data_IF_470703085552
#
_entry.id   IF_470703085552
#
_cell.length_a   1.000
_cell.length_b   1.000
_cell.length_c   1.000
_cell.angle_alpha   90.00
_cell.angle_beta   90.00
_cell.angle_gamma   90.00
#
_symmetry.space_group_name_H-M   'P 1'
#
loop_
_entity.id
_entity.type
_entity.pdbx_description
1 polymer ?
#
# COMPACT_ATOMS: atom_id res chain seq x y z
N UNK A 1 8.70 31.70 24.93
CA UNK A 1 7.15 31.93 24.39
C UNK A 1 6.65 31.42 23.07
N UNK A 2 6.74 30.30 22.88
CA UNK A 2 6.21 30.18 21.16
C UNK A 2 5.12 30.73 21.37
N UNK A 3 4.63 31.52 19.95
CA UNK A 3 3.72 32.61 19.76
C UNK A 3 2.67 31.82 19.64
N UNK A 4 1.47 31.08 19.85
CA UNK A 4 0.97 30.39 19.36
C UNK A 4 0.04 31.19 18.37
N UNK A 5 0.67 29.93 16.84
CA UNK A 5 -0.07 30.46 15.45
C UNK A 5 -1.43 30.20 15.83
N UNK A 6 -2.07 31.13 15.68
CA UNK A 6 -3.71 31.34 15.33
C UNK A 6 -4.20 30.49 14.78
N UNK A 7 -3.68 30.03 13.25
CA UNK A 7 -4.97 29.30 12.44
C UNK A 7 -3.92 27.88 11.86
N UNK A 8 -4.76 26.72 12.19
CA UNK A 8 -3.68 25.40 11.40
C UNK A 8 -4.86 25.56 10.71
N UNK A 9 -4.81 24.68 9.16
CA UNK A 9 -5.69 24.31 7.76
C UNK A 9 -5.20 22.74 7.97
N UNK A 10 -5.88 22.37 7.93
CA UNK A 10 -5.86 20.66 7.12
C UNK A 10 -6.70 20.36 6.08
N UNK A 11 -5.91 20.02 5.13
CA UNK A 11 -6.38 19.43 3.80
C UNK A 11 -6.28 18.20 2.99
N UNK A 12 -5.40 17.62 3.36
CA UNK A 12 -4.83 16.12 3.28
C UNK A 12 -5.61 14.87 4.42
N UNK A 13 -6.99 15.08 3.75
CA UNK A 13 -7.60 14.22 4.30
C UNK A 13 -8.85 14.81 5.02
N UNK A 14 -9.73 14.80 5.82
CA UNK A 14 -11.36 15.13 6.07
C UNK A 14 -10.86 16.94 6.91
N UNK A 15 -11.40 17.69 6.18
CA UNK A 15 -10.98 19.02 6.26
C UNK A 15 -11.34 19.16 7.87
N UNK A 16 -10.14 20.00 8.27
CA UNK A 16 -10.35 20.72 9.96
C UNK A 16 -9.48 21.65 9.37
N UNK A 17 -10.25 22.70 10.35
CA UNK A 17 -9.68 24.54 10.67
C UNK A 17 -9.92 24.46 12.05
N UNK A 18 -8.90 24.98 12.77
CA UNK A 18 -8.65 25.11 13.94
C UNK A 18 -8.32 26.79 13.92
N UNK A 19 -8.66 27.30 14.55
CA UNK A 19 -8.71 28.55 15.23
C UNK A 19 -8.33 28.64 16.30
N UNK A 20 -7.31 29.47 17.14
CA UNK A 20 -7.01 29.57 18.82
C UNK A 20 -6.80 27.73 19.03
N UNK A 21 -6.95 27.10 18.45
CA UNK A 21 -6.82 25.73 19.09
C UNK A 21 -8.31 24.94 19.28
N UNK A 22 -9.15 25.53 18.38
CA UNK A 22 -10.55 24.95 19.02
C UNK A 22 -11.21 24.97 17.28
N UNK A 23 -11.84 23.94 17.36
CA UNK A 23 -12.36 24.21 15.17
C UNK A 23 -13.36 24.68 15.44
N UNK A 24 -13.40 24.96 13.79
CA UNK A 24 -14.37 26.71 13.24
C UNK A 24 -14.90 25.65 12.06
N UNK A 25 -14.63 25.07 11.78
CA UNK A 25 -14.88 24.25 10.58
C UNK A 25 -16.20 23.58 10.29
N UNK A 26 -17.09 23.62 11.72
CA UNK A 26 -18.53 23.44 11.23
C UNK A 26 -19.21 25.08 11.08
N UNK A 27 -18.55 26.04 11.75
CA UNK A 27 -18.68 27.17 11.14
C UNK A 27 -19.15 27.75 9.56
N UNK A 28 -18.04 26.63 8.67
CA UNK A 28 -18.09 26.74 7.25
C UNK A 28 -18.90 26.20 6.78
N UNK A 29 -19.65 26.47 5.61
CA UNK A 29 -20.30 25.51 4.70
C UNK A 29 -19.32 24.81 3.72
N UNK A 30 -19.68 24.08 2.63
CA UNK A 30 -19.16 23.53 1.63
C UNK A 30 -18.25 24.62 1.12
N UNK A 31 -18.78 25.49 0.07
CA UNK A 31 -18.79 26.82 -0.40
C UNK A 31 -17.95 27.60 0.37
N UNK A 32 -17.81 27.66 1.43
CA UNK A 32 -16.52 28.51 2.59
C UNK A 32 -15.59 27.65 2.59
N UNK A 33 -15.20 26.17 2.80
CA UNK A 33 -14.61 25.47 2.76
C UNK A 33 -13.61 25.40 1.42
N UNK A 34 -14.45 25.40 0.36
CA UNK A 34 -13.54 25.36 -1.32
C UNK A 34 -13.25 27.01 -1.43
N UNK A 35 -14.03 27.93 -0.86
CA UNK A 35 -12.73 29.48 -1.01
C UNK A 35 -12.00 29.74 -0.45
N UNK A 36 -11.35 28.91 0.88
CA UNK A 36 -10.43 29.14 1.47
C UNK A 36 -9.82 28.07 0.69
N UNK A 37 -9.94 26.81 0.38
CA UNK A 37 -8.86 26.53 -0.31
C UNK A 37 -8.68 26.77 -1.38
N UNK A 38 -9.27 27.19 -2.42
CA UNK A 38 -8.87 27.89 -3.61
C UNK A 38 -7.75 28.89 -3.51
N UNK A 39 -8.06 29.72 -2.10
CA UNK A 39 -7.06 30.23 -2.21
C UNK A 39 -5.94 30.27 -1.49
N UNK A 40 -5.96 29.34 -0.75
CA UNK A 40 -4.55 28.83 -0.42
C UNK A 40 -3.97 27.88 -1.44
N UNK A 41 -4.49 27.41 -2.48
CA UNK A 41 -3.86 26.60 -3.50
C UNK A 41 -3.24 27.93 -4.43
N UNK A 42 -3.60 28.86 -4.37
CA UNK A 42 -3.40 30.00 -5.10
C UNK A 42 -2.28 30.86 -4.24
N UNK A 43 -2.04 30.66 -3.06
CA UNK A 43 -1.48 31.68 -1.83
C UNK A 43 -0.54 33.02 -2.49
N UNK A 44 0.12 32.74 -3.62
CA UNK A 44 1.46 33.28 -4.39
C UNK A 44 0.99 34.22 -5.07
N UNK A 45 -0.42 34.28 -5.68
CA UNK A 45 -1.30 35.10 -6.45
C UNK A 45 -2.68 35.21 -6.03
N UNK A 46 -3.28 36.61 -6.28
CA UNK A 46 -4.56 37.26 -5.98
C UNK A 46 -5.24 36.51 -7.21
N UNK A 47 -6.52 36.43 -6.71
CA UNK A 47 -7.59 35.73 -7.78
C UNK A 47 -8.20 36.78 -7.73
N UNK A 48 -8.93 36.99 -9.18
CA UNK A 48 -9.96 37.72 -9.38
C UNK A 48 -11.46 37.61 -9.19
N UNK A 49 -12.43 38.30 -8.57
CA UNK A 49 -13.42 37.95 -7.77
C UNK A 49 -14.29 37.02 -8.87
N UNK A 50 -14.46 37.70 -10.27
CA UNK A 50 -15.12 37.36 -11.21
C UNK A 50 -14.95 35.64 -11.52
N UNK A 51 -13.23 35.09 -11.56
CA UNK A 51 -12.68 33.48 -11.25
C UNK A 51 -13.30 33.22 -10.60
N UNK A 52 -13.08 34.15 -8.99
CA UNK A 52 -13.64 32.81 -7.96
C UNK A 52 -14.99 32.54 -7.95
N UNK A 53 -16.07 33.61 -8.68
CA UNK A 53 -17.50 33.57 -9.45
C UNK A 53 -18.01 32.90 -10.13
N UNK A 54 -16.87 32.30 -11.14
CA UNK A 54 -17.23 31.08 -12.28
C UNK A 54 -16.60 29.92 -11.24
N UNK A 55 -15.46 29.55 -10.64
CA UNK A 55 -15.48 28.33 -9.78
C UNK A 55 -16.44 28.21 -9.21
N UNK A 56 -16.97 28.71 -8.02
CA UNK A 56 -18.14 28.20 -7.13
C UNK A 56 -19.56 28.44 -7.09
N UNK A 57 -19.67 29.30 -7.82
CA UNK A 57 -21.17 29.59 -8.34
C UNK A 57 -21.25 29.83 -9.47
N UNK A 58 -20.98 28.91 -10.85
CA UNK A 58 -21.45 28.49 -12.03
C UNK A 58 -22.66 29.42 -12.71
N UNK A 59 -23.33 28.58 -11.73
CA UNK A 59 -25.07 28.61 -12.20
C UNK A 59 -25.79 29.74 -11.77
N UNK A 60 -25.13 30.14 -10.63
CA UNK A 60 -25.78 31.87 -9.77
C UNK A 60 -25.73 33.13 -10.92
N UNK A 61 -27.08 33.61 -11.12
CA UNK A 61 -26.54 35.23 -11.87
C UNK A 61 -25.76 35.80 -11.08
N UNK A 62 -25.05 36.86 -11.49
CA UNK A 62 -24.14 37.43 -11.59
C UNK A 62 -24.11 38.48 -10.16
N UNK A 63 -25.42 38.97 -9.88
CA UNK A 63 -25.80 39.70 -8.71
C UNK A 63 -25.78 38.48 -7.28
N UNK A 64 -26.41 37.18 -7.86
CA UNK A 64 -26.05 36.34 -6.74
C UNK A 64 -24.84 35.59 -6.33
N UNK A 65 -24.57 35.82 -7.28
CA UNK A 65 -23.06 35.30 -7.24
C UNK A 65 -21.85 35.82 -6.14
N UNK A 66 -21.94 37.09 -6.55
CA UNK A 66 -21.51 38.41 -5.94
C UNK A 66 -21.94 38.27 -4.50
N UNK A 67 -23.35 38.41 -4.50
CA UNK A 67 -23.73 38.54 -3.00
C UNK A 67 -23.04 37.21 -2.04
N UNK A 68 -23.21 35.94 -2.56
CA UNK A 68 -22.55 34.70 -1.95
C UNK A 68 -21.28 34.49 -1.84
N UNK A 69 -20.34 35.73 -2.75
CA UNK A 69 -18.87 35.38 -2.44
C UNK A 69 -18.61 36.56 -1.24
N UNK A 70 -19.62 37.59 -1.23
CA UNK A 70 -19.51 38.35 -0.01
C UNK A 70 -19.85 37.93 1.33
N UNK A 71 -20.96 37.22 1.33
CA UNK A 71 -21.68 36.40 2.89
C UNK A 71 -20.45 35.34 3.01
N UNK A 72 -19.42 34.58 1.84
CA UNK A 72 -18.38 33.57 2.62
C UNK A 72 -17.24 34.41 3.07
N UNK A 73 -17.11 35.42 2.38
CA UNK A 73 -15.40 36.16 3.07
C UNK A 73 -15.80 36.79 4.27
N UNK A 74 -17.01 37.46 4.37
CA UNK A 74 -17.23 37.51 5.94
C UNK A 74 -17.53 36.77 6.73
N UNK A 75 -18.42 35.53 6.66
CA UNK A 75 -18.41 34.36 7.45
C UNK A 75 -16.62 34.09 7.88
N UNK A 76 -15.82 34.32 6.49
CA UNK A 76 -14.24 33.69 7.22
C UNK A 76 -14.09 34.30 8.07
N UNK A 77 -13.98 35.62 7.70
CA UNK A 77 -13.90 37.14 8.92
C UNK A 77 -14.46 36.95 10.06
N UNK A 78 -15.71 36.68 10.39
CA UNK A 78 -16.13 36.39 11.52
C UNK A 78 -15.36 35.12 12.19
N UNK A 79 -15.44 34.11 11.85
CA UNK A 79 -14.92 33.14 12.38
C UNK A 79 -13.71 32.77 12.71
N UNK A 80 -12.38 33.78 11.58
CA UNK A 80 -11.01 33.62 12.11
C UNK A 80 -10.54 35.19 12.16
N UNK A 81 -10.17 35.73 13.43
CA UNK A 81 -9.78 36.82 13.79
C UNK A 81 -8.72 37.26 13.48
N UNK A 82 -8.15 38.64 13.53
CA UNK A 82 -7.13 39.25 13.41
C UNK A 82 -6.09 38.53 14.26
N UNK A 83 -4.45 38.92 13.38
CA UNK A 83 -3.36 38.41 14.25
C UNK A 83 -2.89 39.01 15.10
N UNK A 84 -1.90 38.92 16.09
CA UNK A 84 -1.45 39.66 17.08
C UNK A 84 -0.68 41.17 16.56
N UNK A 85 -0.66 41.09 15.25
CA UNK A 85 -0.20 42.01 14.78
C UNK A 85 -1.34 42.95 14.25
N UNK A 86 -2.76 42.68 14.17
CA UNK A 86 -3.95 43.18 13.76
C UNK A 86 -3.96 43.25 12.06
N UNK A 87 -3.26 41.84 11.17
CA UNK A 87 -3.71 41.51 10.05
C UNK A 87 -4.80 40.59 9.85
N UNK A 88 -5.50 40.63 8.87
CA UNK A 88 -6.67 39.76 8.73
C UNK A 88 -6.39 38.84 7.73
N UNK A 89 -6.63 37.50 8.49
CA UNK A 89 -6.48 36.75 7.23
C UNK A 89 -6.27 36.32 5.79
N UNK A 90 -7.83 37.04 4.98
CA UNK A 90 -7.93 37.45 3.79
C UNK A 90 -7.16 38.84 3.32
N UNK A 91 -6.80 38.78 2.23
CA UNK A 91 -6.24 39.82 1.40
C UNK A 91 -7.36 40.19 0.61
N UNK A 92 -8.35 41.37 0.57
CA UNK A 92 -9.72 41.65 0.07
C UNK A 92 -9.58 42.72 -0.84
N UNK A 93 -9.65 42.96 -2.24
CA UNK A 93 -9.98 44.28 -2.55
C UNK A 93 -11.15 44.43 -3.63
N UNK A 94 -11.70 45.45 -4.12
CA UNK A 94 -12.39 45.57 -5.11
C UNK A 94 -12.89 44.71 -5.87
N UNK A 95 -11.50 44.09 -6.75
CA UNK A 95 -11.27 43.32 -8.00
C UNK A 95 -10.82 42.02 -7.79
N UNK A 96 -10.16 41.59 -6.70
CA UNK A 96 -9.31 40.53 -5.99
C UNK A 96 -9.54 39.81 -4.61
N UNK A 97 -9.13 38.88 -4.06
CA UNK A 97 -8.89 38.30 -3.14
C UNK A 97 -8.01 37.43 -2.83
N UNK A 98 -6.78 37.17 -1.70
CA UNK A 98 -6.47 36.28 -1.56
C UNK A 98 -6.05 35.95 -0.17
N UNK A 99 -5.02 34.70 -0.09
CA UNK A 99 -3.91 35.26 0.97
C UNK A 99 -3.41 36.31 2.00
N UNK A 100 -3.66 36.87 3.24
CA UNK A 100 -2.77 37.72 3.68
C UNK A 100 -1.43 37.16 3.71
N UNK A 101 -0.23 37.35 3.21
CA UNK A 101 1.23 36.87 3.56
C UNK A 101 1.62 37.44 4.99
N UNK A 102 1.09 38.55 5.05
CA UNK A 102 1.46 38.60 6.74
C UNK A 102 0.45 38.37 7.92
N UNK A 103 -0.33 37.49 7.45
CA UNK A 103 -1.22 36.80 8.54
C UNK A 103 -0.32 35.35 8.91
N UNK A 104 -0.40 35.69 10.09
CA UNK A 104 0.82 33.70 10.53
C UNK A 104 -0.11 32.59 10.74
N UNK A 105 -0.21 32.03 10.06
CA UNK A 105 -0.93 30.48 9.91
C UNK A 105 -0.34 29.09 9.60
N UNK A 106 -0.69 28.07 9.75
CA UNK A 106 0.09 26.84 9.69
C UNK A 106 -1.12 26.12 8.23
N UNK A 107 -0.60 25.30 7.55
CA UNK A 107 -1.45 24.15 6.28
C UNK A 107 -0.63 23.27 5.83
N UNK A 108 -1.23 21.81 5.77
CA UNK A 108 -0.31 20.97 5.40
C UNK A 108 0.13 21.03 4.66
N UNK A 109 -1.10 21.84 3.37
CA UNK A 109 -0.85 21.54 1.83
C UNK A 109 0.52 22.58 1.19
N UNK A 110 0.36 23.62 2.10
CA UNK A 110 2.00 24.42 2.05
C UNK A 110 2.98 23.93 2.50
N UNK A 111 2.68 22.81 3.58
CA UNK A 111 4.31 22.53 3.78
C UNK A 111 4.87 21.48 3.34
N UNK A 112 3.46 20.51 2.54
CA UNK A 112 4.07 19.89 1.68
C UNK A 112 4.39 20.37 0.27
N UNK A 113 3.86 21.42 -0.57
CA UNK A 113 4.36 21.80 -1.09
C UNK A 113 5.78 22.29 -1.30
N UNK A 114 5.89 23.13 -0.62
CA UNK A 114 7.26 23.83 -0.46
C UNK A 114 8.58 22.99 -0.55
N UNK A 115 7.97 21.63 0.77
CA UNK A 115 8.84 20.62 0.80
C UNK A 115 9.72 20.18 -0.38
N UNK A 116 11.10 20.73 -0.23
CA UNK A 116 12.49 20.28 -1.36
C UNK A 116 13.35 19.45 -0.72
N UNK A 117 13.39 17.81 -1.45
CA UNK A 117 14.85 16.88 -0.61
C UNK A 117 15.63 17.86 -0.79
N UNK A 118 16.30 17.82 0.37
CA UNK A 118 17.85 17.97 1.22
C UNK A 118 19.05 16.78 1.41
N UNK A 119 20.18 17.29 1.60
CA UNK A 119 20.72 16.53 2.03
C UNK A 119 20.88 16.33 3.85
N UNK A 120 20.34 17.62 4.00
CA UNK A 120 20.40 18.20 5.35
C UNK A 120 18.41 17.52 5.94
N UNK A 121 18.01 16.86 5.18
CA UNK A 121 16.98 16.56 5.67
C UNK A 121 16.56 15.40 6.95
N UNK A 122 16.26 14.98 7.63
CA UNK A 122 16.18 14.17 8.85
C UNK A 122 14.81 13.26 9.04
N UNK A 123 15.03 12.15 9.22
CA UNK A 123 13.89 11.00 9.60
C UNK A 123 12.97 11.57 10.09
N UNK A 124 12.95 12.49 11.69
CA UNK A 124 11.89 12.70 12.04
C UNK A 124 10.82 14.03 11.48
N UNK A 125 11.80 14.73 10.52
CA UNK A 125 11.34 15.96 9.66
C UNK A 125 10.21 15.18 8.57
N UNK A 126 10.46 14.20 7.53
CA UNK A 126 9.84 13.40 6.74
C UNK A 126 8.78 12.57 7.22
N UNK A 127 9.08 12.10 8.77
CA UNK A 127 8.03 11.68 9.19
C UNK A 127 6.79 12.48 9.63
N UNK A 128 7.13 13.25 10.21
CA UNK A 128 6.40 14.40 10.37
C UNK A 128 5.47 15.33 8.98
N UNK A 129 6.22 15.17 7.57
CA UNK A 129 5.49 15.23 6.71
C UNK A 129 4.17 14.35 6.19
N UNK A 130 5.04 12.87 6.34
CA UNK A 130 4.52 11.48 5.72
C UNK A 130 3.16 11.57 6.56
N UNK A 131 3.11 11.88 8.06
CA UNK A 131 1.90 11.69 9.42
C UNK A 131 0.56 13.09 8.55
N UNK A 132 0.96 13.99 8.19
CA UNK A 132 -0.12 15.13 7.73
C UNK A 132 -0.88 14.50 6.32
N UNK A 133 -0.53 13.39 5.84
CA UNK A 133 -1.33 12.93 4.81
C UNK A 133 -2.80 12.03 6.06
N UNK A 134 -3.81 11.94 6.33
CA UNK A 134 -4.42 11.48 6.90
C UNK A 134 -5.56 10.63 5.87
N UNK A 135 -5.54 11.50 4.72
CA UNK A 135 -6.09 11.27 3.26
C UNK A 135 -5.77 11.64 2.16
N UNK A 136 -6.70 11.68 1.02
CA UNK A 136 -6.89 12.05 -0.02
C UNK A 136 -7.06 13.58 0.54
N UNK A 137 -6.64 14.65 -1.25
CA UNK A 137 -7.10 16.22 -0.82
C UNK A 137 -8.22 16.51 -0.80
N UNK A 138 -8.83 17.15 0.25
CA UNK A 138 -10.25 17.74 0.26
C UNK A 138 -11.22 16.30 0.21
N UNK A 139 -10.81 14.91 1.68
CA UNK A 139 -11.16 13.64 1.17
C UNK A 139 -12.70 13.60 1.33
N UNK A 140 -13.41 12.83 0.23
CA UNK A 140 -14.80 13.07 0.56
C UNK A 140 -15.85 14.14 -0.03
N UNK A 141 -14.86 15.26 -0.39
CA UNK A 141 -15.58 16.26 -0.48
C UNK A 141 -15.59 16.51 -2.13
N UNK A 142 -16.84 17.14 -2.76
CA UNK A 142 -17.65 16.81 -4.57
C UNK A 142 -18.77 18.31 -4.65
N UNK A 143 -17.96 18.99 -5.31
CA UNK A 143 -19.03 20.47 -5.15
C UNK A 143 -19.52 20.13 -6.25
N UNK A 144 -21.46 20.06 -6.11
CA UNK A 144 -22.22 19.87 -7.35
C UNK A 144 -22.37 21.78 -7.80
N UNK A 145 -22.53 21.58 -8.96
CA UNK A 145 -22.38 22.02 -10.29
C UNK A 145 -21.12 23.26 -10.13
N UNK A 146 -19.82 22.47 -9.99
CA UNK A 146 -18.63 23.37 -9.89
C UNK A 146 -17.66 22.41 -10.85
N UNK A 147 -17.92 21.67 -11.99
CA UNK A 147 -16.86 21.27 -12.51
C UNK A 147 -15.78 21.29 -12.37
N UNK A 148 -15.56 23.01 -13.30
CA UNK A 148 -13.76 23.56 -13.22
C UNK A 148 -13.03 23.86 -12.06
N UNK A 149 -13.84 23.37 -10.86
CA UNK A 149 -13.26 23.80 -9.56
C UNK A 149 -12.87 21.80 -8.88
N UNK A 150 -13.95 21.16 -9.52
CA UNK A 150 -14.31 19.82 -8.99
C UNK A 150 -12.49 19.39 -10.20
N UNK A 151 -12.47 19.73 -11.14
CA UNK A 151 -11.49 19.42 -11.95
C UNK A 151 -9.87 19.78 -11.43
N UNK A 152 -9.96 20.74 -10.63
CA UNK A 152 -8.56 21.46 -10.13
C UNK A 152 -8.28 20.45 -8.76
N UNK A 153 -9.50 20.13 -8.21
CA UNK A 153 -9.58 18.81 -6.87
C UNK A 153 -9.05 17.83 -7.57
N UNK A 154 -9.33 17.19 -8.58
CA UNK A 154 -8.74 15.73 -8.80
C UNK A 154 -7.42 16.18 -9.12
N UNK A 155 -6.67 17.58 -10.08
CA UNK A 155 -5.67 17.44 -10.45
C UNK A 155 -4.42 17.75 -9.25
N UNK A 156 -5.22 18.69 -8.04
CA UNK A 156 -4.18 18.35 -6.78
C UNK A 156 -4.29 17.22 -5.82
N UNK A 157 -5.29 16.17 -6.28
CA UNK A 157 -5.12 14.64 -5.15
C UNK A 157 -3.81 14.27 -5.51
N UNK A 158 -3.78 14.19 -7.42
CA UNK A 158 -2.43 13.78 -8.36
C UNK A 158 -1.36 14.31 -7.91
N UNK A 159 -1.62 15.72 -7.94
CA UNK A 159 -0.40 16.50 -7.24
C UNK A 159 0.59 16.06 -5.79
N UNK A 160 -0.53 15.90 -5.04
CA UNK A 160 0.00 15.72 -3.71
C UNK A 160 0.09 14.20 -3.68
N UNK A 161 -0.03 13.27 -3.96
CA UNK A 161 0.20 11.66 -3.89
C UNK A 161 1.54 11.79 -4.34
N UNK A 162 1.79 12.65 -5.39
CA UNK A 162 3.17 12.65 -6.32
C UNK A 162 4.29 12.93 -5.29
N UNK A 163 3.71 14.25 -4.45
CA UNK A 163 4.51 14.78 -3.08
C UNK A 163 4.82 13.65 -2.13
N UNK A 164 3.76 12.99 -1.82
CA UNK A 164 3.24 12.42 -1.13
C UNK A 164 4.85 10.97 -1.26
N UNK A 165 4.84 10.26 -2.40
CA UNK A 165 5.58 9.17 -3.10
C UNK A 165 7.19 10.13 -2.94
N UNK A 166 7.46 11.67 -3.31
CA UNK A 166 8.98 12.03 -3.23
C UNK A 166 9.02 11.92 -1.55
N UNK A 167 8.22 12.49 -0.63
CA UNK A 167 8.55 12.34 0.64
C UNK A 167 8.72 11.25 1.28
N UNK A 168 8.17 9.91 0.89
CA UNK A 168 8.83 8.59 1.08
C UNK A 168 9.48 8.05 0.50
N UNK A 169 10.25 7.81 -0.56
CA UNK A 169 11.13 7.99 -1.68
C UNK A 169 12.47 8.49 -0.73
N UNK A 170 12.45 9.64 -0.14
CA UNK A 170 13.43 10.06 0.33
C UNK A 170 13.36 9.68 1.83
N UNK A 171 12.74 9.09 2.76
CA UNK A 171 12.75 8.96 3.70
C UNK A 171 12.87 7.29 3.66
N UNK A 172 12.70 6.54 2.57
CA UNK A 172 13.70 4.88 2.18
C UNK A 172 15.27 5.68 1.98
N UNK A 173 15.44 6.41 1.67
CA UNK A 173 16.92 6.84 1.22
C UNK A 173 17.42 6.52 2.38
N UNK A 174 17.11 7.50 3.28
CA UNK A 174 17.74 7.89 4.46
C UNK A 174 17.38 7.12 5.44
N UNK A 175 16.57 5.98 5.78
CA UNK A 175 17.02 4.50 6.28
C UNK A 175 17.73 3.76 5.51
N UNK A 176 17.89 3.70 4.49
CA UNK A 176 18.83 2.79 4.16
C UNK A 176 20.19 3.41 3.93
N UNK A 177 20.52 4.10 3.97
CA UNK A 177 21.67 4.99 4.68
C UNK A 177 22.50 5.18 6.15
N UNK A 178 21.15 4.99 7.03
CA UNK A 178 21.28 4.56 7.91
C UNK A 178 21.38 2.87 8.37
N UNK A 179 21.39 2.07 7.53
CA UNK A 179 21.28 0.75 7.61
C UNK A 179 19.84 0.26 8.75
N UNK A 180 18.91 0.81 8.57
CA UNK A 180 17.62 0.51 8.96
C UNK A 180 16.92 -0.11 7.80
N UNK A 181 17.47 -1.40 7.45
CA UNK A 181 16.93 -2.06 6.52
C UNK A 181 14.81 -2.07 6.41
N UNK A 182 14.96 -2.69 7.66
CA UNK A 182 13.01 -2.96 7.66
C UNK A 182 12.30 -2.06 7.71
N UNK A 183 12.57 -0.95 8.26
CA UNK A 183 11.88 0.59 7.85
C UNK A 183 11.68 0.90 6.49
N UNK A 184 13.36 1.00 6.12
CA UNK A 184 13.24 1.06 4.31
C UNK A 184 12.45 -0.02 3.26
N UNK A 185 12.16 -1.08 3.63
CA UNK A 185 11.15 -1.85 3.12
C UNK A 185 9.87 -1.48 3.25
N UNK A 186 9.50 -1.58 4.26
CA UNK A 186 8.27 -0.50 4.89
C UNK A 186 7.78 0.40 3.91
N UNK A 187 8.52 1.41 4.20
CA UNK A 187 8.63 2.56 3.33
C UNK A 187 8.27 2.48 1.65
N UNK A 188 9.19 1.86 1.19
CA UNK A 188 8.92 0.85 0.15
C UNK A 188 7.51 0.52 -0.33
N UNK A 189 6.78 -0.46 0.55
CA UNK A 189 5.95 -1.32 -0.07
C UNK A 189 5.09 -0.26 0.28
N UNK A 190 4.92 0.60 1.24
CA UNK A 190 3.57 1.92 1.38
C UNK A 190 3.75 2.58 -0.07
N UNK A 191 4.78 3.14 -0.63
CA UNK A 191 5.02 3.46 -2.43
C UNK A 191 4.43 2.80 -3.19
N UNK A 192 4.20 1.07 -2.92
CA UNK A 192 3.70 0.41 -4.26
C UNK A 192 2.29 0.16 -3.38
N UNK A 193 1.69 0.38 -2.46
CA UNK A 193 0.27 1.19 -2.08
C UNK A 193 -0.03 1.78 -2.73
N UNK A 194 0.52 2.74 -3.41
CA UNK A 194 0.27 4.35 -4.06
C UNK A 194 0.48 3.78 -5.65
N UNK A 195 1.46 3.38 -5.71
CA UNK A 195 1.51 2.88 -7.10
C UNK A 195 2.17 1.49 -6.99
N UNK A 196 1.17 0.80 -7.59
CA UNK A 196 1.31 -0.62 -7.59
C UNK A 196 2.31 -1.32 -8.54
N UNK A 197 2.46 -0.42 -9.77
CA UNK A 197 3.35 -0.52 -10.80
C UNK A 197 4.51 -0.10 -11.07
N UNK A 198 4.99 0.35 -9.92
CA UNK A 198 6.55 1.11 -9.86
C UNK A 198 7.48 -0.13 -9.84
N UNK A 199 8.35 -0.21 -10.80
CA UNK A 199 9.03 -1.05 -11.09
C UNK A 199 10.49 -0.89 -10.53
N UNK A 200 10.98 0.36 -10.70
CA UNK A 200 12.30 0.78 -9.76
C UNK A 200 11.80 0.54 -7.98
N UNK A 201 10.97 1.01 -7.67
CA UNK A 201 10.76 0.61 -6.18
C UNK A 201 10.74 -1.12 -5.91
N UNK A 202 9.74 -1.67 -7.00
CA UNK A 202 10.34 -3.21 -6.39
C UNK A 202 11.61 -3.60 -6.80
N UNK A 203 12.32 -3.41 -7.60
CA UNK A 203 13.97 -3.46 -7.47
C UNK A 203 14.61 -3.06 -6.41
N UNK A 204 14.67 -2.10 -6.03
CA UNK A 204 14.91 -1.36 -4.96
C UNK A 204 14.61 -2.46 -3.74
N UNK A 205 13.23 -3.23 -3.28
CA UNK A 205 12.89 -4.00 -2.29
C UNK A 205 13.90 -5.85 -2.34
N UNK A 206 13.75 -6.00 -4.09
CA UNK A 206 15.11 -7.02 -4.50
C UNK A 206 16.24 -7.09 -3.94
N UNK A 207 16.89 -5.87 -3.97
CA UNK A 207 18.41 -5.62 -3.30
C UNK A 207 18.16 -5.61 -1.86
N UNK A 208 17.73 -5.14 -1.94
CA UNK A 208 17.57 -5.14 0.00
C UNK A 208 17.28 -6.74 0.77
N UNK A 209 16.06 -7.23 -0.06
CA UNK A 209 16.15 -8.90 0.30
C UNK A 209 17.51 -9.57 -0.20
N UNK A 210 18.27 -9.24 -0.93
CA UNK A 210 19.60 -9.77 -1.30
C UNK A 210 20.50 -9.39 -0.05
N UNK A 211 20.40 -7.89 0.11
CA UNK A 211 21.18 -7.38 1.32
C UNK A 211 21.27 -8.03 2.63
N UNK A 212 20.05 -8.43 2.82
CA UNK A 212 19.65 -8.96 4.23
C UNK A 212 19.80 -10.46 4.29
N UNK A 213 19.94 -10.80 3.52
CA UNK A 213 20.19 -12.86 3.20
C UNK A 213 18.72 -13.30 2.99
N UNK A 214 17.71 -12.17 3.07
CA UNK A 214 16.09 -12.93 3.15
C UNK A 214 15.21 -13.45 2.04
N UNK A 215 16.20 -13.63 1.12
CA UNK A 215 16.28 -14.77 -0.37
C UNK A 215 14.79 -14.86 -0.84
N UNK A 216 14.18 -15.68 0.03
CA UNK A 216 12.95 -16.54 -0.11
C UNK A 216 11.73 -15.56 0.22
N UNK A 217 11.76 -14.31 0.82
CA UNK A 217 11.08 -12.93 0.69
C UNK A 217 11.26 -11.96 -0.54
N UNK A 218 12.30 -12.42 -0.91
CA UNK A 218 12.49 -11.08 -2.30
C UNK A 218 12.01 -12.31 -3.28
N UNK A 219 11.89 -13.76 -3.49
CA UNK A 219 11.04 -14.81 -4.37
C UNK A 219 9.89 -14.72 -4.80
N UNK A 220 9.29 -14.27 -3.31
CA UNK A 220 7.83 -14.39 -3.08
C UNK A 220 7.58 -12.97 -3.48
N UNK A 221 8.01 -11.90 -2.81
CA UNK A 221 8.04 -10.68 -3.30
C UNK A 221 7.77 -10.28 -5.22
N UNK A 222 8.79 -10.82 -6.02
CA UNK A 222 8.28 -10.81 -7.13
C UNK A 222 7.75 -11.62 -8.25
N UNK A 223 7.59 -12.78 -7.52
CA UNK A 223 6.43 -13.63 -8.14
C UNK A 223 5.10 -13.05 -8.10
N UNK A 224 4.74 -12.27 -7.02
CA UNK A 224 3.64 -11.38 -6.64
C UNK A 224 3.86 -10.12 -7.90
N UNK A 225 4.68 -9.68 -7.70
CA UNK A 225 4.22 -8.43 -8.17
C UNK A 225 4.38 -8.75 -9.80
N UNK A 226 5.39 -9.63 -10.62
CA UNK A 226 5.40 -10.23 -11.74
C UNK A 226 3.76 -10.26 -11.98
N UNK A 227 2.59 -11.29 -11.37
CA UNK A 227 1.90 -11.76 -11.47
C UNK A 227 0.83 -10.73 -11.34
N UNK A 228 1.06 -9.41 -10.85
CA UNK A 228 0.09 -8.55 -10.73
C UNK A 228 0.36 -7.92 -11.95
N UNK A 229 1.05 -7.61 -12.13
CA UNK A 229 1.68 -6.32 -14.05
C UNK A 229 1.68 -7.50 -15.04
N UNK A 230 1.19 -8.56 -14.88
CA UNK A 230 0.59 -9.67 -16.18
C UNK A 230 -0.83 -9.63 -15.91
N UNK A 231 -1.33 -9.73 -14.92
CA UNK A 231 -2.70 -9.63 -14.65
C UNK A 231 -3.82 -8.90 -14.82
N UNK A 232 -2.89 -7.01 -14.03
CA UNK A 232 -3.61 -5.74 -14.58
C UNK A 232 -3.17 -4.97 -15.52
N UNK A 233 -1.88 -5.59 -15.95
CA UNK A 233 -1.60 -4.76 -17.22
C UNK A 233 -1.47 -5.64 -18.86
N UNK A 234 -1.16 -6.77 -18.53
CA UNK A 234 -0.83 -7.70 -19.47
C UNK A 234 0.50 -7.38 -20.22
N UNK A 235 1.52 -7.52 -19.05
CA UNK A 235 2.75 -6.99 -19.01
C UNK A 235 3.82 -7.57 -18.35
N UNK A 236 4.82 -8.01 -18.59
CA UNK A 236 6.13 -8.76 -18.37
C UNK A 236 6.73 -7.81 -17.89
N UNK A 237 7.51 -8.39 -16.35
CA UNK A 237 8.66 -7.54 -15.73
C UNK A 237 9.63 -6.69 -16.76
N UNK A 238 10.37 -5.62 -16.10
CA UNK A 238 11.41 -4.97 -17.33
C UNK A 238 12.57 -6.03 -16.78
N UNK A 239 13.49 -5.88 -18.44
CA UNK A 239 14.82 -6.65 -18.47
C UNK A 239 15.50 -6.33 -17.02
N UNK A 240 15.60 -4.81 -16.33
CA UNK A 240 16.28 -4.49 -15.23
C UNK A 240 15.56 -5.23 -13.77
N UNK A 241 14.43 -5.59 -13.75
CA UNK A 241 13.64 -6.37 -12.62
C UNK A 241 14.14 -7.82 -12.75
N UNK A 242 13.91 -8.57 -14.05
CA UNK A 242 14.40 -9.84 -14.13
C UNK A 242 15.73 -9.95 -14.27
N UNK A 243 16.33 -9.08 -14.60
CA UNK A 243 18.10 -9.11 -14.04
C UNK A 243 18.50 -9.47 -12.62
N UNK A 244 17.89 -8.14 -11.96
CA UNK A 244 17.55 -8.37 -10.20
C UNK A 244 17.33 -9.80 -9.90
N UNK A 245 16.09 -10.39 -10.20
CA UNK A 245 15.51 -11.60 -9.65
C UNK A 245 16.68 -12.93 -10.15
N UNK A 246 16.99 -12.80 -11.26
CA UNK A 246 17.89 -13.76 -12.01
C UNK A 246 19.26 -13.90 -10.55
N UNK A 247 20.21 -12.36 -10.51
CA UNK A 247 21.14 -12.47 -9.48
C UNK A 247 20.74 -13.20 -8.11
N UNK A 248 19.30 -12.54 -7.39
CA UNK A 248 18.83 -13.14 -6.24
C UNK A 248 18.73 -14.57 -6.30
N UNK A 249 18.55 -15.47 -7.81
CA UNK A 249 18.11 -16.86 -7.99
C UNK A 249 19.74 -17.67 -7.57
N UNK A 250 20.89 -16.58 -8.20
CA UNK A 250 22.04 -16.76 -8.31
C UNK A 250 23.46 -16.75 -7.55
N UNK A 251 23.08 -16.00 -6.41
CA UNK A 251 23.51 -16.00 -4.88
C UNK A 251 23.36 -17.38 -3.98
N UNK A 252 24.27 -18.24 -4.96
CA UNK A 252 24.46 -19.74 -3.78
C UNK A 252 26.18 -19.26 -4.22
N UNK A 253 26.95 -19.27 -2.83
CA UNK A 253 28.03 -20.05 -2.80
C UNK A 253 28.20 -20.04 -1.15
N UNK A 254 28.76 -20.91 -0.74
CA UNK A 254 28.60 -21.59 -0.27
C UNK A 254 28.80 -21.90 1.38
N UNK A 255 27.94 -21.48 2.49
CA UNK A 255 28.33 -21.70 3.61
C UNK A 255 27.27 -23.01 4.32
N UNK A 256 28.07 -23.88 4.11
CA UNK A 256 28.18 -25.03 5.49
C UNK A 256 27.77 -24.56 6.45
N UNK A 257 26.35 -25.19 7.13
CA UNK A 257 26.01 -25.75 8.43
C UNK A 257 24.96 -26.66 8.47
N UNK A 258 26.19 -27.97 7.50
CA UNK A 258 25.78 -29.38 8.19
C UNK A 258 24.43 -29.23 9.69
N UNK A 259 23.04 -29.67 9.03
CA UNK A 259 22.47 -30.63 10.12
C UNK A 259 21.64 -31.71 9.64
N UNK A 260 21.86 -32.62 8.92
CA UNK A 260 21.29 -33.96 8.50
C UNK A 260 20.52 -33.81 7.53
N UNK A 261 21.13 -34.60 6.45
CA UNK A 261 20.76 -34.75 5.22
C UNK A 261 19.82 -35.94 5.14
N UNK A 262 18.88 -36.72 5.90
CA UNK A 262 17.71 -37.38 6.05
C UNK A 262 16.75 -36.53 5.16
N UNK A 263 16.33 -36.79 3.91
CA UNK A 263 15.25 -37.13 2.86
C UNK A 263 13.72 -37.17 4.15
N UNK A 264 13.35 -36.22 3.98
CA UNK A 264 11.83 -36.34 4.24
C UNK A 264 11.31 -37.38 3.29
N UNK A 265 10.78 -38.59 3.85
CA UNK A 265 10.25 -39.40 2.80
C UNK A 265 8.45 -39.63 3.25
N UNK A 266 7.82 -39.24 2.11
CA UNK A 266 6.72 -39.60 1.68
C UNK A 266 5.80 -40.50 1.35
N UNK A 267 5.61 -42.07 1.76
CA UNK A 267 4.90 -42.67 0.97
C UNK A 267 3.54 -42.38 1.02
N UNK A 268 2.48 -41.88 -0.23
CA UNK A 268 1.29 -41.98 -0.39
C UNK A 268 0.94 -42.80 -1.56
N UNK A 269 -0.91 -42.93 -1.18
CA UNK A 269 -1.45 -43.56 -2.29
C UNK A 269 -2.73 -42.68 -2.91
N UNK A 270 -3.09 -42.93 -4.25
CA UNK A 270 -3.80 -42.34 -4.39
C UNK A 270 -5.40 -42.95 -4.53
N UNK A 271 -6.62 -42.80 -4.14
CA UNK A 271 -7.54 -43.60 -4.24
C UNK A 271 -8.52 -42.89 -5.33
N UNK A 272 -9.20 -43.98 -6.78
CA UNK A 272 -10.04 -43.67 -6.86
C UNK A 272 -11.49 -43.10 -6.61
N UNK A 273 -11.78 -41.99 -7.28
CA UNK A 273 -13.06 -41.08 -6.85
C UNK A 273 -13.11 -40.45 -6.12
N UNK A 274 -12.02 -40.40 -5.58
CA UNK A 274 -12.18 -39.18 -4.11
C UNK A 274 -10.99 -37.99 -4.46
N UNK A 275 -11.84 -36.54 -4.72
CA UNK A 275 -10.94 -35.21 -4.88
C UNK A 275 -10.17 -35.14 -3.94
N UNK A 276 -8.96 -34.70 -4.16
CA UNK A 276 -7.94 -33.72 -3.38
C UNK A 276 -7.27 -35.30 -2.44
N UNK A 277 -7.53 -36.05 -2.52
CA UNK A 277 -6.90 -37.20 -1.80
C UNK A 277 -5.95 -37.58 -1.67
N UNK A 278 -4.92 -37.69 -2.34
CA UNK A 278 -3.27 -37.16 -2.71
C UNK A 278 -2.81 -36.19 -1.94
N UNK A 279 -3.24 -35.01 -2.19
CA UNK A 279 -3.09 -33.44 -1.65
C UNK A 279 -3.12 -33.56 -0.09
N UNK A 280 -4.25 -34.02 0.62
CA UNK A 280 -4.51 -34.59 1.43
C UNK A 280 -3.72 -35.27 2.35
N UNK A 281 -3.69 -36.53 1.71
CA UNK A 281 -2.97 -37.29 2.29
C UNK A 281 -1.17 -37.08 2.80
N UNK A 282 -0.69 -36.25 1.50
CA UNK A 282 0.67 -36.11 1.43
C UNK A 282 0.45 -34.43 2.72
N UNK A 283 -0.14 -33.73 2.68
CA UNK A 283 -0.19 -32.62 3.79
C UNK A 283 -0.77 -33.15 5.04
N UNK A 284 -1.03 -34.16 5.52
CA UNK A 284 -1.26 -34.44 6.73
C UNK A 284 -0.05 -35.35 7.08
N UNK A 285 0.66 -36.37 6.27
CA UNK A 285 1.86 -36.67 6.63
C UNK A 285 3.07 -36.00 6.77
N UNK A 286 2.85 -34.39 6.10
CA UNK A 286 3.78 -33.71 6.40
C UNK A 286 3.76 -32.58 7.51
N UNK A 287 2.18 -32.60 8.42
CA UNK A 287 2.31 -31.61 9.02
C UNK A 287 2.32 -32.60 10.16
N UNK A 288 2.45 -34.29 10.77
CA UNK A 288 2.94 -35.60 11.16
C UNK A 288 3.94 -34.82 11.28
N UNK A 289 4.69 -34.76 10.62
CA UNK A 289 7.13 -34.39 10.73
C UNK A 289 6.76 -33.50 11.70
N UNK A 290 6.99 -33.83 13.17
CA UNK A 290 7.78 -33.10 14.24
C UNK A 290 8.64 -31.89 13.95
N UNK A 291 9.84 -32.38 13.07
CA UNK A 291 10.71 -31.27 12.31
C UNK A 291 10.08 -30.39 11.35
N UNK A 292 8.84 -31.03 11.05
CA UNK A 292 8.61 -29.25 10.17
C UNK A 292 7.29 -28.33 10.96
N UNK A 293 7.81 -27.61 10.82
CA UNK A 293 6.88 -26.26 11.57
C UNK A 293 6.15 -25.85 10.59
N UNK A 294 5.17 -26.64 9.84
CA UNK A 294 4.51 -26.06 8.58
C UNK A 294 2.57 -25.02 9.42
N UNK A 295 3.02 -24.77 10.38
CA UNK A 295 1.72 -24.30 11.09
C UNK A 295 2.18 -22.71 10.77
N UNK A 296 3.76 -22.74 10.94
CA UNK A 296 4.47 -21.06 10.58
C UNK A 296 4.90 -20.81 9.16
N UNK A 297 4.62 -21.72 8.66
CA UNK A 297 4.73 -21.62 6.68
C UNK A 297 3.57 -21.14 6.14
N UNK A 298 2.22 -21.53 6.80
CA UNK A 298 0.79 -21.17 5.87
C UNK A 298 0.60 -20.14 7.02
N UNK A 299 -0.39 -18.68 6.26
CA UNK A 299 -1.26 -18.17 7.23
C UNK A 299 -2.62 -18.62 7.24
N UNK A 300 -3.01 -18.08 8.29
CA UNK A 300 -4.70 -18.35 8.55
C UNK A 300 -5.37 -18.95 7.23
N UNK A 301 -5.67 -18.19 6.37
CA UNK A 301 -6.48 -18.79 4.92
C UNK A 301 -5.80 -20.18 4.15
N UNK A 302 -4.64 -19.91 4.32
CA UNK A 302 -3.80 -21.20 3.43
C UNK A 302 -4.31 -22.84 4.52
N UNK A 303 -4.16 -21.96 5.84
CA UNK A 303 -4.36 -23.49 6.96
C UNK A 303 -5.71 -23.90 6.42
N UNK A 304 -6.70 -22.56 6.60
CA UNK A 304 -8.47 -23.02 6.16
C UNK A 304 -8.12 -23.90 4.94
N UNK A 305 -8.10 -23.26 3.57
CA UNK A 305 -7.80 -23.83 2.70
C UNK A 305 -7.59 -25.94 2.70
N UNK A 306 -6.18 -25.73 3.79
CA UNK A 306 -5.91 -27.31 3.81
C UNK A 306 -6.35 -28.34 4.78
N UNK A 307 -6.94 -27.66 5.40
CA UNK A 307 -7.97 -27.98 6.48
C UNK A 307 -9.01 -28.29 6.09
N UNK A 308 -9.86 -28.08 5.35
CA UNK A 308 -11.00 -28.02 4.20
C UNK A 308 -10.95 -29.99 3.62
N UNK A 309 -9.33 -30.03 3.20
CA UNK A 309 -9.37 -31.41 2.61
C UNK A 309 -8.21 -32.68 3.44
N UNK A 310 -7.57 -31.70 4.73
CA UNK A 310 -7.08 -32.74 5.80
C UNK A 310 -7.68 -32.06 6.99
N UNK A 311 -8.35 -32.85 7.91
CA UNK A 311 -9.37 -32.30 9.35
C UNK A 311 -7.99 -32.08 10.60
N UNK A 312 -7.15 -32.94 10.28
CA UNK A 312 -5.60 -32.84 11.38
C UNK A 312 -4.53 -32.03 11.39
N UNK A 313 -5.02 -31.26 10.34
CA UNK A 313 -4.50 -29.68 9.84
C UNK A 313 -4.58 -28.66 11.01
N UNK A 314 -5.86 -29.26 12.03
CA UNK A 314 -6.37 -27.89 12.72
C UNK A 314 -6.34 -28.74 13.72
N UNK A 315 -5.86 -28.04 14.82
CA UNK A 315 -5.69 -28.38 16.27
C UNK A 315 -6.74 -27.69 17.47
N UNK A 316 -7.48 -26.50 17.03
CA UNK A 316 -8.42 -26.09 17.94
C UNK A 316 -10.13 -26.25 17.15
N UNK A 317 -10.79 -26.67 17.87
CA UNK A 317 -12.57 -27.24 17.05
C UNK A 317 -13.13 -26.32 16.83
N UNK A 318 -12.91 -24.77 16.95
CA UNK A 318 -13.74 -23.71 16.44
C UNK A 318 -13.02 -22.75 15.41
N UNK A 319 -13.40 -23.81 14.00
CA UNK A 319 -14.30 -23.04 12.90
C UNK A 319 -15.36 -23.61 12.33
N UNK A 320 -16.41 -22.88 11.98
CA UNK A 320 -17.57 -23.26 11.37
C UNK A 320 -17.44 -23.76 10.32
N UNK A 321 -17.29 -25.25 9.96
CA UNK A 321 -17.23 -25.85 8.42
C UNK A 321 -18.37 -25.86 7.77
N UNK A 322 -18.65 -24.52 7.10
CA UNK A 322 -19.74 -24.81 6.10
C UNK A 322 -19.61 -23.84 5.10
N UNK A 323 -18.53 -23.18 4.80
CA UNK A 323 -18.19 -22.93 3.02
C UNK A 323 -17.33 -23.62 2.58
N UNK A 324 -18.08 -23.93 1.27
CA UNK A 324 -17.08 -24.37 -0.07
C UNK A 324 -16.17 -23.56 -0.24
N UNK A 325 -14.73 -24.68 -0.44
CA UNK A 325 -13.33 -23.57 -0.73
C UNK A 325 -13.32 -23.90 -2.37
N UNK A 326 -13.07 -22.85 -2.79
CA UNK A 326 -12.50 -22.68 -4.23
C UNK A 326 -11.35 -23.80 -4.49
N UNK A 327 -11.40 -24.50 -5.19
CA UNK A 327 -10.22 -25.39 -6.06
C UNK A 327 -8.93 -24.79 -5.45
N UNK A 328 -8.74 -23.65 -6.13
CA UNK A 328 -7.76 -23.09 -6.65
C UNK A 328 -7.07 -22.45 -5.26
N UNK A 329 -7.71 -22.46 -3.94
CA UNK A 329 -6.97 -21.98 -2.86
C UNK A 329 -6.61 -23.06 -2.34
N UNK A 330 -7.25 -24.14 -2.58
CA UNK A 330 -6.73 -25.66 -1.69
C UNK A 330 -5.32 -25.90 -2.43
N UNK A 331 -5.84 -25.88 -4.05
CA UNK A 331 -4.02 -26.07 -4.37
C UNK A 331 -3.53 -25.19 -4.51
N UNK A 332 -3.34 -23.48 -4.59
CA UNK A 332 -2.26 -22.69 -3.76
C UNK A 332 -2.08 -22.59 -2.71
N UNK A 333 -2.64 -23.17 -1.41
CA UNK A 333 -1.83 -23.60 0.34
C UNK A 333 -1.12 -25.04 -0.35
N UNK A 334 -1.66 -25.87 -0.71
CA UNK A 334 -0.46 -26.89 -1.06
C UNK A 334 0.63 -26.83 -2.11
N UNK A 335 0.29 -25.90 -3.08
CA UNK A 335 1.83 -25.89 -3.38
C UNK A 335 2.90 -24.62 -2.53
N UNK A 336 2.37 -24.20 -1.72
CA UNK A 336 2.80 -22.88 -1.21
C UNK A 336 3.51 -23.82 0.11
N UNK A 337 2.89 -25.02 0.51
CA UNK A 337 2.92 -25.95 1.23
C UNK A 337 4.73 -26.84 0.96
N UNK A 338 4.56 -27.23 -0.08
CA UNK A 338 5.54 -27.96 -0.43
C UNK A 338 6.85 -27.10 -1.09
N UNK A 339 6.62 -25.98 -1.72
CA UNK A 339 7.67 -25.16 -2.33
C UNK A 339 8.81 -24.46 -1.33
N UNK A 340 7.80 -24.74 -0.08
CA UNK A 340 8.71 -23.47 0.93
C UNK A 340 9.54 -24.87 1.98
N UNK A 341 8.74 -26.00 2.29
CA UNK A 341 9.52 -27.19 2.95
C UNK A 341 10.73 -27.80 1.95
N UNK A 342 10.18 -27.43 0.77
CA UNK A 342 11.60 -27.99 -0.14
C UNK A 342 12.79 -26.54 -0.10
N UNK A 343 12.64 -25.78 0.44
CA UNK A 343 13.85 -24.59 1.29
C UNK A 343 14.72 -25.21 1.90
N UNK A 344 13.77 -25.79 3.04
CA UNK A 344 14.79 -25.96 4.13
C UNK A 344 14.98 -27.70 4.28
N UNK A 345 14.43 -28.36 3.46
CA UNK A 345 14.37 -30.00 3.51
C UNK A 345 14.35 -30.66 2.24
N UNK A 346 15.24 -31.48 1.91
CA UNK A 346 15.13 -32.43 0.54
C UNK A 346 13.36 -33.46 1.02
N UNK A 347 12.64 -33.39 0.12
CA UNK A 347 11.26 -33.92 0.38
C UNK A 347 11.18 -35.16 -0.89
N UNK A 348 11.30 -36.26 -0.55
CA UNK A 348 10.97 -37.17 -1.67
C UNK A 348 9.47 -37.72 -1.49
N UNK A 349 8.96 -37.71 -2.48
CA UNK A 349 7.25 -38.11 -2.25
C UNK A 349 7.41 -39.46 -3.64
N UNK A 350 6.41 -40.79 -2.76
CA UNK A 350 6.59 -41.93 -3.68
C UNK A 350 5.18 -41.89 -3.18
N UNK A 351 4.08 -42.51 -4.81
CA UNK A 351 3.55 -42.59 -4.73
C UNK A 351 3.23 -43.90 -5.15
N UNK A 352 1.90 -44.79 -4.45
CA UNK A 352 1.16 -45.59 -5.50
C UNK A 352 -0.08 -45.71 -6.02
N UNK A 353 -0.34 -46.20 -7.31
CA UNK A 353 -1.44 -46.17 -7.87
C UNK A 353 -1.66 -44.54 -8.25
N UNK A 354 -1.07 -44.53 -9.17
CA UNK A 354 -1.29 -43.19 -9.96
C UNK A 354 -1.96 -42.98 -10.52
N UNK A 355 -2.79 -44.12 -11.23
CA UNK A 355 -3.64 -43.95 -11.94
C UNK A 355 -5.16 -43.72 -11.26
N UNK A 356 -5.26 -43.82 -9.99
CA UNK A 356 -6.35 -43.69 -9.39
C UNK A 356 -6.39 -42.04 -9.07
N UNK A 357 -5.53 -41.17 -9.52
CA UNK A 357 -5.45 -39.62 -8.90
C UNK A 357 -6.70 -38.85 -9.36
N UNK A 358 -6.80 -38.27 -8.86
CA UNK A 358 -7.87 -36.99 -8.98
C UNK A 358 -7.50 -36.07 -9.93
N UNK A 359 -8.58 -35.26 -10.82
CA UNK A 359 -7.57 -34.37 -11.47
C UNK A 359 -7.21 -33.26 -11.20
N UNK A 360 -7.62 -32.95 -10.20
CA UNK A 360 -7.38 -31.71 -9.39
C UNK A 360 -5.62 -32.20 -8.50
N UNK A 361 -5.74 -33.14 -8.05
CA UNK A 361 -3.74 -33.53 -7.60
C UNK A 361 -3.28 -33.89 -9.01
N UNK A 362 -3.78 -34.85 -9.78
CA UNK A 362 -3.33 -34.83 -11.14
C UNK A 362 -2.08 -33.32 -12.23
N UNK A 363 -3.43 -32.60 -12.11
CA UNK A 363 -2.92 -31.27 -12.40
C UNK A 363 -1.81 -30.48 -11.60
N UNK A 364 -1.91 -30.51 -10.14
CA UNK A 364 -0.67 -30.22 -9.46
C UNK A 364 0.14 -31.31 -9.17
N UNK A 365 0.45 -31.82 -9.67
CA UNK A 365 1.45 -33.18 -10.15
C UNK A 365 2.32 -33.25 -11.24
N UNK A 366 1.60 -32.49 -11.76
CA UNK A 366 2.03 -32.08 -13.41
C UNK A 366 2.76 -30.50 -13.06
N UNK A 367 2.11 -29.94 -12.58
CA UNK A 367 2.79 -28.35 -12.13
C UNK A 367 4.07 -28.74 -11.42
N UNK A 368 4.13 -29.30 -10.23
CA UNK A 368 5.19 -30.02 -9.66
C UNK A 368 6.76 -30.44 -10.24
N UNK A 369 6.16 -30.88 -10.56
CA UNK A 369 7.04 -31.29 -11.89
C UNK A 369 7.97 -31.32 -12.87
N UNK A 370 6.86 -29.98 -13.49
CA UNK A 370 7.07 -29.13 -14.60
C UNK A 370 8.14 -27.53 -13.81
N UNK A 371 7.72 -27.62 -12.10
CA UNK A 371 8.66 -26.48 -11.71
C UNK A 371 10.10 -26.60 -10.92
N UNK A 372 10.22 -27.85 -11.79
CA UNK A 372 12.12 -28.00 -11.75
C UNK A 372 12.26 -27.85 -9.90
N UNK A 373 11.96 -27.89 -8.60
CA UNK A 373 12.23 -27.88 -7.45
C UNK A 373 12.99 -28.80 -7.26
N UNK A 374 14.26 -28.03 -6.99
CA UNK A 374 15.85 -28.63 -6.76
C UNK A 374 15.83 -29.78 -5.79
N UNK A 375 14.96 -29.78 -4.59
CA UNK A 375 15.24 -30.50 -3.58
C UNK A 375 13.41 -31.20 -3.28
N UNK A 376 12.66 -31.13 -4.57
CA UNK A 376 11.45 -32.11 -4.93
C UNK A 376 11.41 -33.68 -5.31
N UNK A 377 11.55 -34.73 -4.91
CA UNK A 377 11.68 -36.04 -5.69
C UNK A 377 10.18 -36.16 -5.71
N UNK A 378 10.02 -36.53 -6.85
CA UNK A 378 8.02 -37.03 -6.75
C UNK A 378 8.44 -38.47 -7.85
N UNK A 379 8.09 -39.76 -7.50
CA UNK A 379 8.14 -40.97 -7.97
C UNK A 379 6.76 -41.63 -7.62
N UNK A 380 6.39 -42.69 -9.23
CA UNK A 380 5.82 -43.85 -8.62
C UNK A 380 6.37 -44.70 -8.18
N UNK A 381 6.28 -45.77 -7.14
CA UNK A 381 6.69 -47.15 -6.78
C UNK A 381 5.57 -48.10 -6.95
#
# INVERSE_FOLDING_TARGET
MEVAIMLNLYFLGKTRIEYNGKSVVESFRNKTIALICLLIINQDKYLSRERILDYLWPDSSEEAAKNNLRYNLWLIKKNIGTSASNEEFLFIDKEHCGVNANYDFRCDILDIMNFKPQDSDSIAKLLKLKNMFTGEFLEGCYYNNCEDFNEIIIFQRTRFENFRVQILKRLAELYERESNIEECLNILKEILDIDPYDEEVAVKIIMLYMKIGKRGAGILFYNSFRDRLASRLGIQPSEKLRSKFAELKQNQEPETQTQNDSAIQIQTICIKDVQYFWMADVAGKLFAQKQLKCGKILNENMLSALGYIQPDIFTDIEAERSTKIPDVQVVNAFIHLILNICQEHRLDIYITGMEDMDSVSAGVLKYLKNSNVSRLNIREI
#
